data_IF_426059733408
#
_entry.id   IF_426059733408
#
_cell.length_a   1.000
_cell.length_b   1.000
_cell.length_c   1.000
_cell.angle_alpha   90.00
_cell.angle_beta   90.00
_cell.angle_gamma   90.00
#
_symmetry.space_group_name_H-M   'P 1'
#
loop_
_entity.id
_entity.type
_entity.pdbx_description
1 polymer ?
#
# COMPACT_ATOMS: atom_id res chain seq x y z
N UNK A 1 32.25 -13.30 14.61
CA UNK A 1 32.76 -13.62 13.23
C UNK A 1 31.73 -12.95 11.94
N UNK A 2 32.73 -12.51 10.79
CA UNK A 2 32.88 -11.31 10.32
C UNK A 2 31.27 -12.50 9.29
N UNK A 3 29.71 -12.07 9.04
CA UNK A 3 28.70 -11.87 8.11
C UNK A 3 29.12 -11.44 7.07
N UNK A 4 29.72 -11.22 6.32
CA UNK A 4 30.45 -10.37 5.04
C UNK A 4 30.14 -11.40 3.28
N UNK A 5 29.00 -11.99 3.30
CA UNK A 5 28.74 -12.98 1.88
C UNK A 5 27.60 -12.04 1.10
N UNK A 6 27.17 -10.79 1.38
CA UNK A 6 26.08 -10.57 0.37
C UNK A 6 26.27 -9.59 -0.93
N UNK A 7 27.43 -9.72 -1.36
CA UNK A 7 28.05 -8.78 -1.81
C UNK A 7 28.73 -9.55 -3.42
N UNK A 8 27.30 -10.25 -3.81
CA UNK A 8 27.71 -11.30 -5.08
C UNK A 8 26.81 -10.76 -5.96
N UNK A 9 25.97 -9.98 -6.53
CA UNK A 9 25.15 -9.11 -6.92
C UNK A 9 25.12 -8.39 -7.76
N UNK A 10 26.33 -8.11 -8.04
CA UNK A 10 26.94 -6.54 -8.40
C UNK A 10 26.83 -6.63 -10.15
N UNK A 11 26.61 -7.76 -11.03
CA UNK A 11 26.86 -7.48 -12.43
C UNK A 11 25.03 -8.39 -12.67
N UNK A 12 24.06 -7.30 -13.60
CA UNK A 12 23.04 -7.67 -14.05
C UNK A 12 23.59 -9.19 -14.50
N UNK A 13 22.85 -10.02 -14.38
CA UNK A 13 22.81 -11.34 -14.82
C UNK A 13 21.51 -11.39 -16.01
N UNK A 14 21.60 -11.43 -17.65
CA UNK A 14 20.26 -11.94 -18.37
C UNK A 14 20.26 -12.88 -18.22
N UNK A 15 18.94 -13.08 -17.96
CA UNK A 15 17.89 -14.01 -17.66
C UNK A 15 17.05 -14.37 -19.13
N UNK A 16 17.14 -15.63 -19.63
CA UNK A 16 15.78 -15.95 -20.31
C UNK A 16 15.15 -17.06 -19.89
N UNK A 17 13.39 -16.97 -19.36
CA UNK A 17 12.93 -17.95 -18.98
C UNK A 17 12.27 -18.28 -20.17
N UNK A 18 12.42 -19.76 -20.29
CA UNK A 18 11.51 -20.61 -21.60
C UNK A 18 10.49 -21.39 -21.30
N UNK A 19 9.98 -21.15 -21.90
CA UNK A 19 8.57 -22.29 -22.05
C UNK A 19 7.70 -22.10 -21.13
N UNK A 20 7.18 -20.85 -20.66
CA UNK A 20 6.09 -20.34 -19.61
C UNK A 20 4.70 -19.79 -20.38
N UNK A 21 3.82 -20.29 -19.47
CA UNK A 21 2.45 -20.05 -19.95
C UNK A 21 2.29 -18.25 -18.84
N UNK A 22 2.55 -17.49 -20.15
CA UNK A 22 2.54 -15.86 -19.91
C UNK A 22 0.65 -15.91 -18.80
N UNK A 23 0.48 -15.36 -18.07
CA UNK A 23 -0.94 -14.17 -17.57
C UNK A 23 -0.25 -12.87 -17.25
N UNK A 24 -0.18 -11.68 -18.02
CA UNK A 24 0.43 -10.43 -18.36
C UNK A 24 -0.54 -9.38 -17.08
N UNK A 25 -1.93 -9.86 -16.85
CA UNK A 25 -2.65 -8.75 -15.92
C UNK A 25 -3.89 -7.59 -17.17
N UNK A 26 -3.56 -7.99 -18.56
CA UNK A 26 -3.96 -7.23 -19.30
C UNK A 26 -5.72 -7.42 -19.65
N UNK A 27 -5.72 -8.39 -19.06
CA UNK A 27 -7.13 -9.06 -19.62
C UNK A 27 -7.71 -10.17 -20.53
N UNK A 28 -6.76 -10.44 -21.38
CA UNK A 28 -6.25 -11.13 -22.41
C UNK A 28 -6.21 -12.77 -21.98
N UNK A 29 -6.38 -13.41 -22.99
CA UNK A 29 -6.19 -14.79 -22.83
C UNK A 29 -4.65 -15.27 -22.36
N UNK A 30 -4.56 -16.32 -21.62
CA UNK A 30 -2.58 -16.54 -21.51
C UNK A 30 -1.93 -17.15 -22.20
N UNK A 31 -1.14 -17.03 -22.82
CA UNK A 31 -0.54 -17.58 -23.77
C UNK A 31 1.24 -17.54 -23.73
N UNK A 32 1.75 -19.41 -24.05
CA UNK A 32 2.92 -19.80 -23.85
C UNK A 32 4.01 -18.50 -25.28
N UNK A 33 5.33 -18.53 -23.96
CA UNK A 33 6.00 -17.73 -24.50
C UNK A 33 7.43 -18.32 -23.91
N UNK A 34 8.48 -17.56 -24.29
CA UNK A 34 9.97 -17.23 -23.82
C UNK A 34 9.80 -15.63 -22.82
N UNK A 35 10.41 -15.33 -21.86
CA UNK A 35 10.64 -13.98 -21.42
C UNK A 35 12.11 -13.86 -21.59
N UNK A 36 12.70 -12.76 -21.88
CA UNK A 36 14.23 -12.14 -21.74
C UNK A 36 14.01 -11.04 -21.17
N UNK A 37 14.94 -11.11 -19.73
CA UNK A 37 14.75 -9.99 -18.80
C UNK A 37 16.74 -9.58 -18.53
N UNK A 38 16.60 -8.53 -18.85
CA UNK A 38 18.33 -7.68 -19.05
C UNK A 38 18.26 -6.27 -17.86
N UNK A 39 18.83 -5.98 -17.83
CA UNK A 39 19.49 -5.17 -16.19
C UNK A 39 17.90 -4.55 -15.96
N UNK A 40 17.31 -6.29 -15.00
CA UNK A 40 16.01 -5.99 -14.23
C UNK A 40 15.22 -5.32 -15.48
N UNK A 41 14.87 -5.56 -16.20
CA UNK A 41 13.49 -5.24 -17.15
C UNK A 41 13.43 -6.65 -18.08
N UNK A 42 12.25 -6.38 -18.47
CA UNK A 42 11.72 -7.18 -19.66
C UNK A 42 12.12 -6.74 -20.89
N UNK A 43 12.82 -7.14 -21.76
CA UNK A 43 13.51 -6.72 -23.36
C UNK A 43 12.48 -7.38 -24.06
N UNK A 44 12.17 -9.06 -23.60
CA UNK A 44 11.39 -9.37 -25.42
C UNK A 44 10.61 -10.55 -24.79
N UNK A 45 10.09 -10.91 -25.40
CA UNK A 45 8.55 -11.43 -25.13
C UNK A 45 8.86 -12.46 -26.72
N UNK A 46 8.34 -13.78 -26.52
CA UNK A 46 8.38 -14.36 -27.76
C UNK A 46 9.06 -15.64 -27.88
N UNK A 47 9.08 -17.06 -29.10
CA UNK A 47 9.74 -17.71 -29.09
C UNK A 47 11.48 -17.19 -29.59
N UNK A 48 12.16 -17.14 -28.70
CA UNK A 48 13.63 -16.99 -28.16
C UNK A 48 14.44 -17.54 -28.03
N UNK A 49 15.69 -17.14 -29.09
CA UNK A 49 17.06 -18.51 -28.79
C UNK A 49 17.75 -17.76 -27.94
N UNK A 50 18.68 -18.48 -26.96
CA UNK A 50 19.44 -18.40 -25.88
C UNK A 50 20.63 -17.30 -26.91
N UNK A 51 20.97 -16.29 -26.28
CA UNK A 51 22.16 -15.69 -26.56
C UNK A 51 23.05 -15.82 -25.68
N UNK A 52 24.47 -15.20 -25.89
CA UNK A 52 25.45 -15.71 -25.27
C UNK A 52 25.47 -15.05 -23.71
N UNK A 53 25.87 -15.84 -22.89
CA UNK A 53 25.95 -15.64 -21.39
C UNK A 53 24.53 -15.14 -20.16
N UNK A 54 23.73 -15.54 -20.97
CA UNK A 54 22.13 -15.52 -20.45
C UNK A 54 22.03 -17.20 -19.28
N UNK A 55 21.43 -16.73 -18.48
CA UNK A 55 20.85 -17.71 -17.39
C UNK A 55 19.55 -18.49 -18.42
N UNK A 56 19.27 -19.94 -18.20
CA UNK A 56 18.27 -20.30 -18.79
C UNK A 56 17.57 -20.86 -17.63
N UNK A 57 16.37 -20.00 -17.65
CA UNK A 57 15.20 -20.97 -16.90
C UNK A 57 14.24 -21.34 -17.50
N UNK A 58 14.40 -22.33 -17.29
CA UNK A 58 12.99 -23.68 -17.82
C UNK A 58 11.92 -23.56 -17.14
N UNK A 59 10.99 -23.08 -17.30
CA UNK A 59 9.69 -23.14 -16.84
C UNK A 59 8.68 -23.68 -17.24
N UNK A 60 8.96 -24.98 -17.62
CA UNK A 60 8.00 -25.98 -18.62
C UNK A 60 6.72 -25.87 -17.14
N UNK A 61 5.26 -25.70 -17.83
CA UNK A 61 4.26 -26.34 -17.00
C UNK A 61 3.88 -25.03 -16.06
N UNK A 62 5.10 -24.02 -15.72
CA UNK A 62 4.60 -22.62 -14.88
C UNK A 62 3.97 -21.99 -15.25
N UNK A 63 3.69 -21.43 -14.42
CA UNK A 63 2.89 -19.14 -14.97
C UNK A 63 3.74 -18.36 -14.52
N UNK A 64 4.10 -17.29 -15.26
CA UNK A 64 4.23 -16.56 -15.21
C UNK A 64 3.91 -15.32 -15.57
N UNK A 65 3.70 -14.63 -14.20
CA UNK A 65 2.59 -13.36 -14.33
C UNK A 65 3.72 -11.98 -13.54
N UNK A 66 2.83 -10.56 -13.50
CA UNK A 66 3.47 -9.98 -12.57
C UNK A 66 3.53 -9.92 -11.14
N UNK A 67 4.47 -9.74 -10.49
CA UNK A 67 4.16 -10.05 -9.02
C UNK A 67 3.11 -9.10 -8.31
N UNK A 68 2.01 -9.91 -7.59
CA UNK A 68 1.35 -9.36 -6.73
C UNK A 68 1.78 -8.14 -5.87
N UNK A 69 0.30 -7.26 -5.46
CA UNK A 69 0.29 -6.02 -4.99
C UNK A 69 -0.37 -6.09 -3.72
N UNK A 70 -0.04 -6.19 -2.62
CA UNK A 70 -1.18 -6.19 -1.58
C UNK A 70 -1.15 -4.55 -1.26
N UNK A 71 -2.62 -3.83 -1.58
CA UNK A 71 -2.59 -2.54 -1.71
C UNK A 71 -3.53 -2.27 -0.14
N UNK A 72 -3.40 -3.56 0.83
CA UNK A 72 -3.61 -3.41 2.39
C UNK A 72 -3.08 -4.19 3.12
N UNK A 73 -1.54 -3.38 3.69
CA UNK A 73 -0.81 -4.68 4.42
C UNK A 73 -0.73 -3.64 5.49
N UNK A 74 -0.05 -4.68 7.18
CA UNK A 74 0.36 -4.22 7.99
C UNK A 74 1.78 -4.01 8.56
N UNK A 75 2.51 -4.73 7.32
CA UNK A 75 3.78 -5.15 7.21
C UNK A 75 4.71 -3.69 7.77
N UNK A 76 4.33 -2.68 7.55
CA UNK A 76 5.11 -1.58 8.45
C UNK A 76 5.46 -1.55 9.93
N UNK A 77 4.70 -2.57 10.46
CA UNK A 77 5.04 -2.85 12.10
C UNK A 77 6.26 -3.79 12.55
N UNK A 78 7.02 -4.70 11.19
CA UNK A 78 7.73 -5.68 11.59
C UNK A 78 8.80 -5.59 10.43
N UNK A 79 8.52 -4.70 9.29
CA UNK A 79 9.22 -5.00 8.12
C UNK A 79 10.75 -4.68 7.79
N UNK A 80 10.79 -3.90 9.39
CA UNK A 80 12.54 -3.56 9.50
C UNK A 80 13.16 -4.47 10.60
N UNK A 81 12.45 -5.59 11.04
CA UNK A 81 12.80 -6.67 11.52
C UNK A 81 13.25 -7.68 10.76
N UNK A 82 11.96 -8.16 9.55
CA UNK A 82 12.33 -9.10 8.41
C UNK A 82 11.87 -8.45 7.32
N UNK A 83 13.78 -7.49 7.02
CA UNK A 83 13.55 -7.24 5.17
C UNK A 83 13.40 -8.46 4.86
N UNK A 84 13.84 -9.48 4.64
CA UNK A 84 13.66 -10.63 3.35
C UNK A 84 11.70 -10.63 3.24
N UNK A 85 11.07 -10.03 3.36
CA UNK A 85 9.43 -10.30 3.53
C UNK A 85 8.90 -11.46 2.96
N UNK A 86 9.32 -12.93 3.77
CA UNK A 86 9.33 -14.05 3.56
C UNK A 86 8.07 -14.27 3.43
N UNK A 87 6.80 -13.53 3.98
CA UNK A 87 6.26 -14.43 4.16
C UNK A 87 5.00 -13.59 3.21
N UNK A 88 5.31 -12.38 2.10
CA UNK A 88 4.92 -11.82 1.50
C UNK A 88 5.51 -12.51 -0.03
N UNK A 89 6.71 -12.19 -0.28
CA UNK A 89 7.61 -12.94 -1.33
C UNK A 89 7.31 -14.70 -2.00
N UNK A 90 6.95 -15.20 -0.47
CA UNK A 90 6.64 -16.88 -0.55
C UNK A 90 5.24 -16.81 -1.46
N UNK A 91 4.58 -15.79 -1.82
CA UNK A 91 3.37 -15.82 -2.02
C UNK A 91 3.14 -15.09 -3.56
N UNK A 92 4.23 -14.59 -4.00
CA UNK A 92 4.65 -13.87 -5.31
C UNK A 92 4.10 -12.61 -4.91
N UNK A 93 4.03 -11.99 -3.51
CA UNK A 93 3.78 -10.48 -3.37
C UNK A 93 5.08 -9.70 -3.46
N UNK A 94 5.09 -8.94 -4.34
CA UNK A 94 6.34 -8.09 -4.58
C UNK A 94 6.36 -6.61 -4.21
N UNK A 95 5.32 -6.10 -3.84
CA UNK A 95 4.54 -4.90 -3.54
C UNK A 95 3.60 -4.93 -2.32
N UNK A 96 4.09 -4.28 -1.27
CA UNK A 96 2.87 -3.51 -0.08
C UNK A 96 2.42 -2.50 -0.19
N UNK A 97 1.13 -2.04 0.51
CA UNK A 97 1.09 -0.66 0.74
C UNK A 97 0.61 -0.79 2.32
N UNK A 98 1.22 -0.05 2.63
CA UNK A 98 1.22 0.02 4.28
C UNK A 98 0.95 1.52 4.68
N UNK A 99 0.98 1.24 5.85
CA UNK A 99 0.06 2.82 6.91
C UNK A 99 -1.14 3.02 6.50
N UNK A 100 -1.84 1.68 6.75
CA UNK A 100 -3.32 1.05 6.80
C UNK A 100 -4.36 1.58 8.24
N UNK A 101 -5.59 2.01 7.75
CA UNK A 101 -6.79 1.84 8.89
C UNK A 101 -6.08 3.44 10.01
N UNK A 102 -5.93 4.30 9.28
CA UNK A 102 -5.17 5.45 10.40
C UNK A 102 -4.03 5.67 11.08
N UNK A 103 -3.10 4.25 10.93
CA UNK A 103 -1.79 4.66 11.48
C UNK A 103 -0.68 4.47 10.30
N UNK A 104 0.55 5.01 10.48
CA UNK A 104 1.76 4.91 9.73
C UNK A 104 2.77 5.17 10.38
N UNK A 105 4.08 4.70 9.78
CA UNK A 105 4.84 5.22 10.68
C UNK A 105 5.19 6.67 10.26
N UNK A 106 6.05 7.73 11.81
CA UNK A 106 6.26 8.95 11.29
C UNK A 106 7.12 8.99 12.12
N UNK A 107 8.24 10.17 11.52
CA UNK A 107 8.16 10.80 9.90
C UNK A 107 8.52 9.62 9.27
N UNK A 108 7.31 9.62 7.61
CA UNK A 108 7.60 9.00 6.71
C UNK A 108 8.73 8.80 6.20
N UNK A 109 9.83 9.94 6.03
CA UNK A 109 10.83 10.30 5.46
C UNK A 109 11.66 9.35 6.19
N UNK A 110 11.79 9.01 7.13
CA UNK A 110 13.23 8.60 7.92
C UNK A 110 12.74 6.44 7.92
N UNK A 111 11.42 6.77 7.85
CA UNK A 111 11.06 4.91 7.71
C UNK A 111 11.42 4.51 6.11
N UNK A 112 11.19 5.61 5.21
CA UNK A 112 11.76 5.40 3.73
C UNK A 112 13.59 5.34 3.68
N UNK A 113 14.14 6.06 4.71
CA UNK A 113 14.84 5.95 4.46
C UNK A 113 15.65 4.60 5.32
N UNK A 114 15.06 4.29 6.35
CA UNK A 114 15.42 2.54 7.02
C UNK A 114 15.68 1.95 6.65
N UNK A 115 14.11 1.22 5.39
CA UNK A 115 13.59 0.74 4.24
C UNK A 115 14.92 0.86 2.86
N UNK A 116 15.40 1.68 2.86
CA UNK A 116 16.59 1.52 1.47
C UNK A 116 17.48 1.36 2.14
N UNK A 117 17.93 1.59 3.55
CA UNK A 117 19.29 1.58 4.08
C UNK A 117 19.50 0.08 4.00
N UNK A 118 18.65 -0.65 4.58
CA UNK A 118 18.19 -1.65 5.24
C UNK A 118 18.44 -2.96 3.91
N UNK A 119 17.80 -2.34 2.59
CA UNK A 119 17.50 -3.40 1.84
C UNK A 119 16.23 -4.39 2.10
N UNK A 120 15.53 -3.78 1.82
CA UNK A 120 14.19 -4.85 1.98
C UNK A 120 14.00 -5.20 0.44
N UNK A 121 13.31 -6.67 0.58
CA UNK A 121 13.34 -7.72 -0.39
C UNK A 121 11.94 -6.98 -1.37
N UNK A 122 10.69 -6.47 -1.20
CA UNK A 122 9.86 -6.09 -1.75
C UNK A 122 9.66 -4.41 -1.88
N UNK A 123 8.86 -4.06 -2.75
CA UNK A 123 8.49 -2.79 -3.52
C UNK A 123 7.55 -2.29 -2.10
N UNK A 124 7.97 -1.08 -1.57
CA UNK A 124 6.88 -0.79 -0.33
C UNK A 124 6.12 0.67 -0.56
N UNK A 125 5.01 1.13 -0.39
CA UNK A 125 4.32 2.53 -0.65
C UNK A 125 3.82 2.41 1.23
N UNK A 126 3.61 3.78 1.12
CA UNK A 126 2.72 3.70 2.35
C UNK A 126 1.35 5.09 2.20
N UNK A 127 0.41 5.09 2.68
CA UNK A 127 -0.45 6.04 3.46
C UNK A 127 0.40 7.07 4.64
N UNK A 128 -0.52 8.16 4.85
CA UNK A 128 -0.35 8.88 6.31
C UNK A 128 -1.47 8.06 6.89
N UNK A 129 -1.37 8.02 8.56
CA UNK A 129 -2.45 7.78 9.00
C UNK A 129 -3.10 8.78 9.28
N UNK A 130 -4.28 9.15 9.71
CA UNK A 130 -4.96 9.96 10.56
C UNK A 130 -4.65 9.76 11.84
N UNK A 131 -5.06 8.90 12.15
CA UNK A 131 -4.80 8.21 13.63
C UNK A 131 -3.33 8.66 14.24
N UNK A 132 -2.32 8.62 13.51
CA UNK A 132 -1.06 8.49 13.53
C UNK A 132 -1.07 10.30 13.79
N UNK A 133 -1.67 11.24 12.97
CA UNK A 133 -1.58 12.86 13.06
C UNK A 133 -2.32 13.12 14.25
N UNK A 134 -3.03 12.61 14.39
CA UNK A 134 -4.11 12.84 15.74
C UNK A 134 -3.58 12.93 16.80
N UNK A 135 -2.87 11.55 17.04
CA UNK A 135 -1.78 11.60 18.26
C UNK A 135 -1.10 12.34 18.60
N UNK A 136 -0.11 12.95 17.32
CA UNK A 136 1.15 14.00 17.07
C UNK A 136 0.50 14.92 17.19
N UNK A 137 -0.70 15.45 17.00
CA UNK A 137 -1.13 16.82 17.53
C UNK A 137 -1.75 16.87 18.95
N UNK A 138 -2.51 16.29 19.12
CA UNK A 138 -3.79 16.26 20.47
C UNK A 138 -2.89 15.88 21.70
N UNK A 139 -1.85 14.58 21.33
CA UNK A 139 -1.44 14.10 22.18
C UNK A 139 -2.41 13.34 23.42
N UNK A 140 -2.10 13.80 24.68
CA UNK A 140 -2.99 12.86 25.79
C UNK A 140 -4.61 12.99 25.16
N UNK A 141 -4.82 14.45 24.91
CA UNK A 141 -6.19 14.83 24.83
C UNK A 141 -6.85 14.50 23.48
N UNK A 142 -6.44 13.23 22.84
CA UNK A 142 -7.05 12.66 21.44
C UNK A 142 -8.46 12.64 21.88
N UNK A 143 -9.16 12.19 22.71
CA UNK A 143 -10.79 11.66 23.03
C UNK A 143 -11.66 12.66 23.17
N UNK A 144 -11.16 14.09 22.28
CA UNK A 144 -12.49 14.79 22.24
C UNK A 144 -12.33 15.06 20.19
N UNK A 145 -13.23 16.13 20.02
CA UNK A 145 -13.07 16.81 18.61
C UNK A 145 -12.10 17.51 18.78
N UNK A 146 -11.10 17.68 17.16
CA UNK A 146 -10.32 18.65 17.13
C UNK A 146 -10.78 20.17 17.02
N UNK A 147 -10.01 21.40 17.62
CA UNK A 147 -10.84 22.85 17.28
C UNK A 147 -9.71 23.05 15.61
N UNK A 148 -10.68 23.91 14.91
CA UNK A 148 -9.94 24.57 13.85
C UNK A 148 -8.39 24.68 13.74
N UNK A 149 -7.76 25.47 14.97
CA UNK A 149 -6.65 25.75 14.64
C UNK A 149 -5.63 24.21 14.39
N UNK A 150 -6.00 23.08 15.35
CA UNK A 150 -5.33 21.50 15.32
C UNK A 150 -6.17 20.83 14.00
N UNK A 151 -6.63 21.16 13.46
CA UNK A 151 -6.78 20.63 11.83
C UNK A 151 -6.53 21.65 11.26
N UNK A 152 -6.01 22.64 11.52
CA UNK A 152 -5.24 23.35 10.28
C UNK A 152 -3.78 22.74 10.50
N UNK A 153 -3.18 22.25 11.90
CA UNK A 153 -2.05 21.81 12.07
C UNK A 153 -1.35 20.26 11.48
N UNK A 154 -2.47 19.52 11.84
CA UNK A 154 -3.14 18.28 10.86
C UNK A 154 -2.76 18.48 9.42
N UNK A 155 -3.26 19.25 8.90
CA UNK A 155 -3.25 19.48 7.23
C UNK A 155 -1.75 19.84 7.24
N UNK A 156 -1.30 20.65 7.68
CA UNK A 156 0.27 21.08 7.77
C UNK A 156 1.40 19.74 7.73
N UNK A 157 1.29 18.98 8.95
CA UNK A 157 1.61 17.89 9.04
C UNK A 157 1.45 16.82 7.59
N UNK A 158 -0.05 16.24 7.26
CA UNK A 158 -0.41 15.53 6.60
C UNK A 158 0.80 16.49 4.96
N UNK A 159 0.42 17.78 4.44
CA UNK A 159 1.16 18.13 3.52
C UNK A 159 2.93 18.13 3.55
N UNK A 160 3.16 17.41 4.29
CA UNK A 160 4.62 17.63 4.40
C UNK A 160 5.05 15.72 4.37
N UNK A 161 3.98 15.14 5.56
CA UNK A 161 4.27 13.84 5.01
C UNK A 161 3.76 13.11 3.41
N UNK A 162 2.97 14.18 2.77
CA UNK A 162 2.33 13.80 1.36
C UNK A 162 3.60 14.30 0.63
N UNK A 163 4.71 14.94 0.51
CA UNK A 163 5.71 15.38 0.47
C UNK A 163 6.77 15.00 0.23
N UNK A 164 6.77 13.79 1.42
CA UNK A 164 7.65 12.85 1.51
C UNK A 164 7.59 11.87 0.82
N UNK A 165 6.54 11.45 0.02
CA UNK A 165 6.32 10.76 -0.79
C UNK A 165 5.10 9.83 -0.27
N UNK A 166 4.39 9.92 0.54
CA UNK A 166 3.16 8.97 0.99
C UNK A 166 2.29 8.87 -0.69
N UNK A 167 1.20 7.80 -0.84
CA UNK A 167 0.61 7.91 -1.48
C UNK A 167 -0.75 8.72 -0.98
N UNK A 168 -1.20 8.70 -0.34
CA UNK A 168 -2.28 9.48 0.32
C UNK A 168 -2.67 9.53 1.73
N UNK A 169 -3.88 9.70 2.00
CA UNK A 169 -4.38 9.61 3.87
C UNK A 169 -5.26 7.57 3.79
N UNK A 170 -4.97 7.52 5.20
CA UNK A 170 -5.94 6.28 5.32
C UNK A 170 -6.23 7.17 6.80
N UNK A 171 -7.53 6.19 6.77
CA UNK A 171 -8.26 6.53 8.37
C UNK A 171 -8.74 5.08 8.99
N UNK A 172 -9.17 5.22 10.05
CA UNK A 172 -9.38 4.02 11.00
C UNK A 172 -10.36 4.60 11.73
N UNK A 173 -11.80 4.95 11.34
CA UNK A 173 -13.05 6.03 12.05
C UNK A 173 -13.92 5.18 13.05
N UNK A 174 -13.67 4.10 13.51
CA UNK A 174 -14.07 3.01 14.54
C UNK A 174 -13.37 2.77 15.56
N UNK A 175 -12.41 3.23 15.71
CA UNK A 175 -11.45 3.76 16.81
C UNK A 175 -10.36 4.56 16.88
N UNK A 176 -9.87 4.23 18.26
CA UNK A 176 -8.99 5.87 18.68
C UNK A 176 -7.76 6.10 17.96
N UNK A 177 -7.36 7.12 17.75
CA UNK A 177 -8.21 8.31 18.09
C UNK A 177 -9.32 8.85 17.35
N UNK A 178 -8.84 8.22 16.08
CA UNK A 178 -10.07 8.40 14.54
C UNK A 178 -11.62 8.59 15.15
N UNK A 179 -12.23 7.49 15.92
CA UNK A 179 -13.69 7.32 16.11
C UNK A 179 -13.82 9.04 17.05
N UNK A 180 -12.86 9.82 17.56
CA UNK A 180 -13.13 11.54 18.03
C UNK A 180 -13.25 12.03 17.10
N UNK A 181 -12.98 12.32 15.57
CA UNK A 181 -13.02 12.54 14.27
C UNK A 181 -14.34 13.09 13.74
N UNK A 182 -14.90 14.54 13.96
CA UNK A 182 -15.96 14.99 12.98
C UNK A 182 -15.90 14.94 11.27
N UNK A 183 -17.07 14.43 11.01
CA UNK A 183 -16.82 14.11 9.36
C UNK A 183 -16.08 15.51 8.63
N UNK A 184 -16.02 16.53 9.27
CA UNK A 184 -15.37 17.77 8.34
C UNK A 184 -14.02 17.96 8.68
N UNK A 185 -13.50 17.35 9.67
CA UNK A 185 -12.32 16.88 9.86
C UNK A 185 -11.74 16.04 8.85
N UNK A 186 -12.59 15.35 8.66
CA UNK A 186 -11.73 13.85 7.60
C UNK A 186 -11.88 14.32 6.18
N UNK A 187 -12.84 15.18 5.78
CA UNK A 187 -13.27 16.03 5.06
C UNK A 187 -12.01 16.99 4.78
N UNK A 188 -11.52 18.01 5.27
CA UNK A 188 -10.63 18.90 5.35
C UNK A 188 -9.41 18.53 4.93
N UNK A 189 -9.02 17.60 5.48
CA UNK A 189 -7.97 16.52 5.36
C UNK A 189 -7.59 15.69 3.94
N UNK A 190 -9.10 15.29 3.58
CA UNK A 190 -8.87 14.84 2.47
C UNK A 190 -8.83 15.52 1.19
N UNK A 191 -9.50 16.97 1.62
CA UNK A 191 -9.11 17.49 0.52
C UNK A 191 -7.32 18.32 0.05
N UNK A 192 -6.90 18.54 1.47
CA UNK A 192 -5.32 18.53 1.48
C UNK A 192 -4.97 17.32 0.81
N UNK A 193 -5.00 15.70 0.82
CA UNK A 193 -4.94 14.64 -0.16
C UNK A 193 -5.23 15.23 -1.35
N UNK A 194 -6.34 14.96 -1.57
CA UNK A 194 -6.67 15.41 -3.21
C UNK A 194 -6.02 16.45 -3.64
N UNK A 195 -5.65 18.04 -3.23
CA UNK A 195 -5.21 19.00 -4.02
C UNK A 195 -3.37 17.96 -3.99
N UNK A 196 -3.23 17.60 -3.37
CA UNK A 196 -1.60 16.81 -3.54
C UNK A 196 -1.73 15.62 -4.39
N UNK A 197 -2.66 15.34 -4.96
CA UNK A 197 -3.16 14.23 -5.96
C UNK A 197 -2.86 12.37 -5.55
N UNK A 198 -2.94 12.74 -4.28
CA UNK A 198 -3.27 11.73 -3.62
C UNK A 198 -4.17 10.78 -3.45
N UNK A 199 -4.73 9.72 -2.75
CA UNK A 199 -5.89 8.39 -2.71
C UNK A 199 -6.55 8.83 -1.14
N UNK A 200 -7.67 8.19 -1.01
CA UNK A 200 -8.10 8.00 0.06
C UNK A 200 -8.62 6.68 0.62
N UNK A 201 -8.05 6.31 1.67
CA UNK A 201 -8.12 4.23 2.55
C UNK A 201 -9.29 4.89 3.33
N UNK A 202 -10.16 4.24 3.64
CA UNK A 202 -10.67 4.21 5.21
C UNK A 202 -10.76 2.52 5.88
N UNK A 203 -10.59 2.11 7.02
CA UNK A 203 -11.17 0.99 7.83
C UNK A 203 -12.90 2.57 8.34
N UNK A 204 -13.96 2.13 7.41
CA UNK A 204 -15.12 3.16 7.90
C UNK A 204 -15.12 3.50 9.35
N UNK A 205 -16.22 4.31 9.94
CA UNK A 205 -16.45 4.89 10.83
C UNK A 205 -17.41 3.91 11.69
N UNK A 206 -18.44 3.02 11.02
CA UNK A 206 -18.71 1.59 11.34
C UNK A 206 -19.14 0.79 10.78
N UNK A 207 -18.74 -0.64 10.99
CA UNK A 207 -18.87 -2.02 10.31
C UNK A 207 -20.32 -2.50 10.69
N UNK A 208 -21.05 -1.86 11.68
CA UNK A 208 -21.78 -3.04 12.01
C UNK A 208 -23.25 -1.56 12.37
N UNK A 209 -23.67 -1.02 13.40
CA UNK A 209 -25.27 -0.52 13.37
C UNK A 209 -25.31 0.84 12.83
N UNK A 210 -24.28 1.72 12.25
CA UNK A 210 -24.11 2.52 11.23
C UNK A 210 -23.23 2.32 10.26
N UNK A 211 -23.46 1.61 9.49
CA UNK A 211 -22.64 0.91 8.29
C UNK A 211 -22.91 1.88 7.36
N UNK A 212 -24.03 2.18 6.79
CA UNK A 212 -25.21 2.87 5.69
C UNK A 212 -24.53 4.44 5.82
N UNK A 213 -24.16 4.81 7.55
CA UNK A 213 -24.41 6.18 7.54
C UNK A 213 -22.56 6.11 7.24
N UNK A 214 -21.73 5.39 7.59
CA UNK A 214 -20.50 5.09 7.15
C UNK A 214 -19.69 4.99 5.66
N UNK A 215 -20.79 4.24 4.85
CA UNK A 215 -20.87 4.50 3.20
C UNK A 215 -20.84 5.47 2.55
N UNK A 216 -22.10 6.34 3.28
CA UNK A 216 -22.59 7.36 2.86
C UNK A 216 -21.25 8.55 3.40
N UNK A 217 -20.34 9.06 4.48
CA UNK A 217 -19.25 9.28 4.60
C UNK A 217 -18.42 9.29 3.88
N UNK A 218 -17.53 7.93 3.15
CA UNK A 218 -16.95 7.96 2.44
C UNK A 218 -17.20 8.29 0.56
N UNK A 219 -18.67 7.95 0.60
CA UNK A 219 -19.16 8.31 -0.81
C UNK A 219 -19.00 10.03 -0.61
N UNK A 220 -19.29 10.64 0.38
CA UNK A 220 -19.69 12.46 0.40
C UNK A 220 -18.09 12.43 -0.05
N UNK A 221 -16.80 12.05 0.52
CA UNK A 221 -15.33 12.26 0.76
C UNK A 221 -15.20 12.20 -0.87
N UNK A 222 -15.40 11.38 -1.37
CA UNK A 222 -14.80 11.03 -2.79
C UNK A 222 -15.62 11.64 -4.01
N UNK A 223 -17.30 12.44 -3.80
CA UNK A 223 -17.35 13.04 -4.36
C UNK A 223 -17.48 14.55 -3.92
N UNK A 224 -17.02 15.33 -2.91
CA UNK A 224 -16.68 16.43 -2.91
C UNK A 224 -14.74 16.70 -2.98
N UNK A 225 -14.43 15.96 -2.73
CA UNK A 225 -12.49 15.73 -2.93
C UNK A 225 -12.40 15.82 -4.51
N UNK A 226 -12.92 14.79 -5.68
CA UNK A 226 -13.20 14.14 -6.77
C UNK A 226 -11.54 12.96 -6.69
N UNK A 227 -11.62 12.74 -5.41
CA UNK A 227 -10.40 11.64 -5.23
C UNK A 227 -11.13 10.25 -5.48
N UNK A 228 -10.05 9.20 -5.94
CA UNK A 228 -10.54 8.29 -5.61
C UNK A 228 -10.13 7.48 -4.13
N UNK A 229 -11.21 7.52 -3.69
CA UNK A 229 -11.51 6.58 -2.36
C UNK A 229 -11.80 5.02 -2.36
N UNK A 230 -11.09 4.16 -1.19
CA UNK A 230 -11.24 2.98 -1.31
C UNK A 230 -11.42 2.61 0.18
N UNK A 231 -12.57 1.76 0.04
CA UNK A 231 -12.89 0.88 1.95
C UNK A 231 -11.79 -0.02 1.97
N UNK A 232 -11.28 -0.27 3.32
CA UNK A 232 -10.46 -1.26 3.54
C UNK A 232 -10.44 -2.49 3.47
N UNK A 233 -11.71 -3.11 3.82
CA UNK A 233 -12.43 -4.26 3.63
C UNK A 233 -14.07 -3.63 4.23
N UNK A 234 -14.76 -3.91 3.02
CA UNK A 234 -15.84 -4.43 3.35
C UNK A 234 -16.57 -4.97 4.16
N UNK A 235 -16.96 -5.24 5.60
CA UNK A 235 -17.48 -6.36 6.30
C UNK A 235 -18.43 -5.77 6.66
N UNK A 236 -19.74 -6.58 6.78
CA UNK A 236 -20.86 -6.49 7.19
C UNK A 236 -21.23 -6.77 8.81
N UNK A 237 -20.76 -6.38 9.82
CA UNK A 237 -20.71 -6.89 11.14
C UNK A 237 -21.27 -7.65 12.37
N UNK A 238 -23.00 -6.34 11.36
CA UNK A 238 -24.30 -7.27 12.21
C UNK A 238 -25.28 -7.52 11.35
N UNK A 239 -25.48 -8.92 11.95
CA UNK A 239 -26.20 -9.83 11.19
C UNK A 239 -27.20 -9.82 10.25
N UNK A 240 -28.35 -8.85 10.98
CA UNK A 240 -29.26 -7.94 9.99
C UNK A 240 -28.88 -7.30 8.63
N UNK A 241 -27.63 -7.39 8.53
CA UNK A 241 -26.83 -6.67 7.37
C UNK A 241 -26.39 -8.06 6.44
N UNK A 242 -26.39 -8.87 6.81
CA UNK A 242 -25.67 -9.81 6.30
C UNK A 242 -26.00 -10.57 4.61
N UNK A 243 -27.52 -10.11 4.12
CA UNK A 243 -28.06 -10.96 3.11
C UNK A 243 -28.67 -9.46 2.48
N UNK A 244 -27.85 -8.62 2.61
CA UNK A 244 -27.60 -6.56 2.22
C UNK A 244 -26.68 -6.08 0.76
N UNK A 245 -25.67 -7.67 1.33
CA UNK A 245 -24.64 -7.39 0.71
C UNK A 245 -24.57 -7.50 -1.31
N UNK A 246 -23.58 -7.09 -1.70
CA UNK A 246 -24.56 -6.99 -3.59
C UNK A 246 -23.44 -8.25 -3.94
#
# INVERSE_FOLDING_TARGET
MSCNQYSVYSESTDLLIKNVTIIDGSGSDRYLADVRIRKQRIEQIGQLERKNNEIIFQGNGLILSPGFIDTHSHADGDILSHPDALAAISQGITTVIVGQDGFSPYPLKDFIKDIEELGVTINIGSYVGHNTIRYEILKENFQRMANENEVVLMAEMLKSELSSGAIGLSTGLEYDPGIHSNRSEVITLAQVTADAGGRYISHIRSEDRWFEDAIDEIIEIGRRTKMPVQISHLKMAQKSLWYQAP
#
